data_IF_035838766532
#
_entry.id   IF_035838766532
#
_cell.length_a   1.000
_cell.length_b   1.000
_cell.length_c   1.000
_cell.angle_alpha   90.00
_cell.angle_beta   90.00
_cell.angle_gamma   90.00
#
_symmetry.space_group_name_H-M   'P 1'
#
loop_
_entity.id
_entity.type
_entity.pdbx_description
1 polymer ?
#
# COMPACT_ATOMS: atom_id res chain seq x y z
N UNK A 1 -4.79 10.54 6.20
CA UNK A 1 -4.00 11.71 5.44
C UNK A 1 -4.59 11.73 3.79
N UNK A 2 -4.41 12.28 3.71
CA UNK A 2 -4.61 13.15 1.93
C UNK A 2 -4.33 12.49 1.05
N UNK A 3 -4.67 11.95 -0.31
CA UNK A 3 -4.21 11.15 -1.10
C UNK A 3 -2.33 11.46 -1.00
N UNK A 4 -2.29 12.38 -1.48
CA UNK A 4 -0.94 12.70 -1.66
C UNK A 4 0.24 11.89 -0.21
N UNK A 5 -0.23 12.24 1.04
CA UNK A 5 0.41 11.43 1.71
C UNK A 5 0.15 10.08 1.82
N UNK A 6 -1.05 9.40 1.18
CA UNK A 6 -0.82 7.96 1.33
C UNK A 6 -0.35 7.64 0.12
N UNK A 7 -0.18 7.84 -0.87
CA UNK A 7 1.07 7.40 -2.07
C UNK A 7 1.86 7.82 -1.42
N UNK A 8 2.76 8.92 -0.86
CA UNK A 8 3.96 8.75 -0.51
C UNK A 8 4.41 8.00 0.35
N UNK A 9 3.56 7.48 1.34
CA UNK A 9 3.66 6.06 2.31
C UNK A 9 3.78 5.22 1.73
N UNK A 10 2.64 4.79 0.81
CA UNK A 10 2.58 3.34 -0.16
C UNK A 10 3.47 3.33 -0.99
N UNK A 11 4.51 4.37 -1.40
CA UNK A 11 5.73 4.50 -2.49
C UNK A 11 6.47 4.18 -1.90
N UNK A 12 7.06 4.73 -0.58
CA UNK A 12 8.15 4.35 0.42
C UNK A 12 8.21 2.56 1.26
N UNK A 13 7.27 2.28 1.48
CA UNK A 13 7.04 1.21 1.59
C UNK A 13 7.40 0.06 0.37
N UNK A 14 6.43 0.73 -0.45
CA UNK A 14 7.01 -0.38 -1.55
C UNK A 14 8.49 -0.56 -2.15
N UNK A 15 9.20 0.50 -2.28
CA UNK A 15 10.51 0.64 -2.31
C UNK A 15 11.21 -0.71 -2.30
N UNK A 16 11.47 -1.26 -0.88
CA UNK A 16 12.41 -2.54 -1.22
C UNK A 16 11.94 -3.23 -1.99
N UNK A 17 10.76 -3.95 -2.15
CA UNK A 17 9.71 -4.72 -2.78
C UNK A 17 10.33 -4.85 -4.44
N UNK A 18 10.21 -3.18 -4.86
CA UNK A 18 10.46 -2.57 -5.51
C UNK A 18 11.94 -3.00 -6.47
N UNK A 19 12.33 -2.32 -5.35
CA UNK A 19 14.81 -2.91 -5.64
C UNK A 19 14.58 -4.37 -5.89
N UNK A 20 14.18 -5.51 -5.02
CA UNK A 20 14.76 -6.29 -5.03
C UNK A 20 13.65 -7.25 -6.73
N UNK A 21 12.88 -6.84 -6.86
CA UNK A 21 11.94 -7.33 -8.10
C UNK A 21 12.93 -6.76 -9.46
N UNK A 22 13.34 -5.55 -9.44
CA UNK A 22 14.40 -5.15 -10.33
C UNK A 22 15.47 -5.59 -10.22
N UNK A 23 16.33 -5.86 -9.30
CA UNK A 23 18.28 -6.50 -9.20
C UNK A 23 17.56 -8.07 -9.91
N UNK A 24 16.45 -8.58 -9.48
CA UNK A 24 15.94 -10.33 -10.11
C UNK A 24 15.32 -10.38 -11.70
N UNK A 25 15.74 -9.19 -12.10
CA UNK A 25 15.13 -8.86 -13.86
C UNK A 25 13.33 -8.88 -13.64
N UNK A 26 12.80 -9.20 -12.57
CA UNK A 26 11.67 -8.90 -12.47
C UNK A 26 10.42 -7.45 -12.61
N UNK A 27 11.22 -6.89 -13.94
CA UNK A 27 10.91 -5.58 -14.50
C UNK A 27 8.92 -5.39 -14.46
N UNK A 28 8.63 -6.33 -15.31
CA UNK A 28 7.05 -6.22 -15.30
C UNK A 28 6.18 -6.40 -14.00
N UNK A 29 6.97 -7.24 -12.83
CA UNK A 29 5.98 -7.15 -11.66
C UNK A 29 6.35 -5.57 -11.15
N UNK A 30 7.87 -5.21 -10.69
CA UNK A 30 8.05 -4.06 -10.31
C UNK A 30 7.22 -2.95 -10.65
N UNK A 31 6.98 -2.60 -11.88
CA UNK A 31 6.25 -1.82 -12.38
C UNK A 31 5.17 -2.26 -12.01
N UNK A 32 4.39 -3.31 -11.84
CA UNK A 32 2.51 -3.50 -11.95
C UNK A 32 2.67 -3.23 -10.31
N UNK A 33 3.36 -3.93 -9.30
CA UNK A 33 3.04 -3.37 -8.13
C UNK A 33 3.40 -1.71 -7.62
N UNK A 34 4.58 -1.17 -8.16
CA UNK A 34 4.21 0.30 -7.88
C UNK A 34 3.14 0.79 -8.91
N UNK A 35 2.40 0.24 -9.57
CA UNK A 35 0.92 1.15 -10.59
C UNK A 35 -0.42 0.66 -9.40
N UNK A 36 -0.26 -0.34 -8.61
CA UNK A 36 -0.83 -0.91 -7.59
C UNK A 36 -0.83 -0.17 -6.02
N UNK A 37 0.47 -0.27 -5.66
CA UNK A 37 0.39 0.83 -4.98
C UNK A 37 -0.12 2.19 -4.94
N UNK A 38 -0.31 2.72 -5.83
CA UNK A 38 -0.98 4.04 -6.36
C UNK A 38 -2.52 3.97 -6.45
N UNK A 39 -3.02 3.00 -7.00
CA UNK A 39 -3.88 2.66 -7.37
C UNK A 39 -5.01 2.55 -5.84
N UNK A 40 -4.81 1.76 -5.22
CA UNK A 40 -5.04 0.72 -4.10
C UNK A 40 -4.73 1.79 -2.71
N UNK A 41 -4.12 2.88 -2.84
CA UNK A 41 -3.19 4.06 -1.72
C UNK A 41 -4.65 5.00 -0.91
N UNK A 42 -5.43 4.65 -1.99
CA UNK A 42 -6.82 5.11 -0.64
C UNK A 42 -8.37 4.01 -0.56
N UNK A 43 -7.73 2.71 -0.99
CA UNK A 43 -8.87 1.71 -0.98
C UNK A 43 -9.32 2.03 0.78
N UNK A 44 -8.71 1.68 1.53
CA UNK A 44 -9.36 1.98 3.25
C UNK A 44 -10.66 3.04 3.43
N UNK A 45 -10.07 4.42 2.57
CA UNK A 45 -10.94 5.50 3.03
C UNK A 45 -12.30 5.31 1.96
N UNK A 46 -12.63 4.08 0.92
CA UNK A 46 -14.07 4.24 0.48
C UNK A 46 -15.00 3.87 1.54
N UNK A 47 -14.68 3.64 2.98
CA UNK A 47 -15.59 3.80 3.80
C UNK A 47 -15.98 4.95 3.57
N UNK A 48 -15.42 6.59 3.95
CA UNK A 48 -16.28 7.61 3.53
C UNK A 48 -17.48 7.78 2.50
N UNK A 49 -17.64 6.94 1.74
CA UNK A 49 -18.64 6.79 0.64
C UNK A 49 -19.65 5.53 0.78
N UNK A 50 -19.03 4.84 1.54
CA UNK A 50 -20.07 3.37 2.41
C UNK A 50 -21.09 4.12 3.54
N UNK A 51 -22.31 3.40 3.09
CA UNK A 51 -23.36 3.93 4.42
C UNK A 51 -23.36 2.81 5.17
N UNK A 52 -23.20 3.10 6.94
CA UNK A 52 -23.28 2.26 7.39
C UNK A 52 -21.63 1.65 7.83
N UNK A 53 -20.80 2.21 7.31
CA UNK A 53 -19.14 1.52 7.66
C UNK A 53 -18.85 3.12 8.32
N UNK A 54 -18.30 2.47 9.60
CA UNK A 54 -17.91 3.55 10.26
C UNK A 54 -16.11 3.99 9.51
N UNK A 55 -16.17 5.47 9.61
CA UNK A 55 -14.64 5.79 8.87
C UNK A 55 -13.39 5.39 9.90
N UNK A 56 -12.25 4.51 9.68
CA UNK A 56 -11.09 4.20 10.62
C UNK A 56 -11.62 2.95 11.57
N UNK A 57 -12.72 2.38 11.36
CA UNK A 57 -13.78 1.06 11.98
C UNK A 57 -13.17 -0.16 10.72
N UNK A 58 -13.77 -1.17 9.95
CA UNK A 58 -13.93 -2.41 9.49
C UNK A 58 -12.45 -2.09 8.77
N UNK A 59 -12.36 -1.18 7.43
CA UNK A 59 -11.26 -1.02 6.45
C UNK A 59 -10.35 0.05 6.97
N UNK A 60 -9.78 -0.15 8.45
CA UNK A 60 -8.63 0.48 8.69
C UNK A 60 -7.85 -0.26 9.89
N UNK A 61 -8.17 -1.82 9.19
CA UNK A 61 -7.66 -3.07 10.31
C UNK A 61 -6.96 -3.61 9.75
N UNK A 62 -5.74 -4.69 10.09
CA UNK A 62 -4.98 -5.81 9.81
C UNK A 62 -5.81 -6.85 8.89
N UNK A 63 -7.20 -7.34 9.51
CA UNK A 63 -8.11 -7.99 9.53
C UNK A 63 -8.33 -7.81 7.41
N UNK A 64 -8.79 -6.38 7.21
CA UNK A 64 -9.32 -5.96 5.91
C UNK A 64 -7.66 -5.74 5.14
N UNK A 65 -6.63 -5.96 5.77
CA UNK A 65 -5.49 -5.91 4.66
C UNK A 65 -5.25 -7.24 4.46
N UNK A 66 -5.57 -8.05 5.11
CA UNK A 66 -5.39 -9.84 5.16
C UNK A 66 -6.60 -10.13 3.75
N UNK A 67 -7.83 -9.47 4.08
CA UNK A 67 -8.79 -9.33 3.14
C UNK A 67 -8.58 -9.32 1.43
N UNK A 68 -7.80 -7.92 1.65
CA UNK A 68 -7.37 -7.19 0.75
C UNK A 68 -5.96 -8.25 -0.47
N UNK A 69 -5.29 -8.25 0.95
CA UNK A 69 -4.47 -9.53 -0.02
C UNK A 69 -4.98 -10.50 -0.84
N UNK A 70 -6.01 -11.41 -0.01
CA UNK A 70 -6.05 -12.60 -0.23
C UNK A 70 -6.95 -12.54 -1.43
N UNK A 71 -7.94 -11.51 -1.81
CA UNK A 71 -8.47 -11.20 -3.02
C UNK A 71 -7.51 -10.83 -4.09
N UNK A 72 -6.49 -10.16 -4.33
CA UNK A 72 -5.29 -9.76 -5.21
C UNK A 72 -4.75 -10.87 -5.15
N UNK A 73 -4.32 -11.63 -3.93
CA UNK A 73 -3.97 -12.96 -4.66
C UNK A 73 -4.39 -13.79 -5.07
N UNK A 74 -5.83 -13.98 -5.16
CA UNK A 74 -6.78 -15.02 -5.55
C UNK A 74 -6.86 -14.28 -7.20
N UNK A 75 -6.86 -13.04 -7.57
CA UNK A 75 -6.68 -12.37 -8.57
C UNK A 75 -5.60 -12.98 -9.65
N UNK A 76 -4.43 -12.55 -8.52
CA UNK A 76 -3.35 -12.92 -9.25
C UNK A 76 -2.90 -14.51 -9.66
N UNK A 77 -3.23 -15.37 -8.50
CA UNK A 77 -3.38 -16.59 -9.02
C UNK A 77 -4.01 -16.83 -10.56
N UNK A 78 -5.03 -16.70 -10.40
CA UNK A 78 -5.83 -16.75 -11.84
C UNK A 78 -5.45 -16.44 -12.93
N UNK A 79 -4.83 -14.92 -12.98
CA UNK A 79 -4.28 -14.37 -13.72
C UNK A 79 -2.81 -15.41 -13.91
N UNK A 80 -2.32 -16.11 -13.33
CA UNK A 80 -0.94 -16.59 -13.75
C UNK A 80 -1.44 -17.84 -14.32
N UNK A 81 -2.35 -18.34 -14.08
CA UNK A 81 -3.08 -19.87 -14.81
C UNK A 81 -3.70 -19.77 -16.40
N UNK A 82 -3.74 -18.33 -16.79
CA UNK A 82 -3.86 -17.93 -18.34
C UNK A 82 -2.81 -17.20 -18.88
N UNK A 83 -1.47 -17.00 -18.10
CA UNK A 83 -0.32 -16.03 -18.75
C UNK A 83 0.43 -16.75 -18.60
N UNK A 84 1.21 -17.99 -19.65
CA UNK A 84 2.07 -19.23 -19.77
C UNK A 84 3.64 -18.60 -19.57
N UNK A 85 3.66 -17.05 -19.38
CA UNK A 85 4.73 -16.79 -18.81
C UNK A 85 5.31 -16.88 -17.28
N UNK A 86 4.24 -16.89 -16.55
CA UNK A 86 4.01 -16.53 -14.76
C UNK A 86 3.21 -18.18 -14.43
N UNK A 87 4.25 -18.61 -13.39
CA UNK A 87 3.52 -19.49 -12.26
C UNK A 87 2.38 -18.95 -11.83
N UNK A 88 1.00 -19.59 -11.48
CA UNK A 88 0.07 -19.32 -10.55
C UNK A 88 0.35 -19.01 -8.87
N UNK A 89 1.39 -19.46 -8.36
CA UNK A 89 1.43 -19.46 -7.19
C UNK A 89 2.76 -18.30 -6.68
N UNK A 90 3.42 -18.00 -7.91
CA UNK A 90 4.01 -16.77 -7.94
C UNK A 90 3.24 -15.40 -7.76
N UNK A 91 2.39 -15.30 -9.20
CA UNK A 91 1.69 -14.06 -9.04
C UNK A 91 0.34 -14.53 -7.88
N UNK A 92 -0.06 -14.92 -7.34
CA UNK A 92 -0.89 -15.19 -6.29
C UNK A 92 -0.10 -14.75 -4.98
N UNK A 93 1.26 -15.14 -4.84
CA UNK A 93 2.17 -14.66 -3.53
C UNK A 93 2.41 -13.22 -3.26
N UNK A 94 2.72 -12.84 -4.92
CA UNK A 94 2.75 -11.60 -5.30
C UNK A 94 1.56 -10.49 -5.10
N UNK A 95 0.70 -10.63 -5.76
CA UNK A 95 -0.92 -10.50 -5.02
C UNK A 95 -1.53 -10.03 -3.87
N UNK A 96 -1.33 -11.36 -3.08
CA UNK A 96 -1.33 -10.93 -1.35
C UNK A 96 -0.24 -9.74 -0.80
N UNK A 97 1.15 -10.20 -1.40
CA UNK A 97 1.90 -9.59 -0.77
C UNK A 97 1.40 -7.93 -1.13
N UNK A 98 1.22 -7.46 -2.01
CA UNK A 98 0.52 -5.69 -3.27
C UNK A 98 -0.12 -5.31 -1.99
N UNK A 99 -1.33 -6.77 -2.25
CA UNK A 99 -2.66 -5.96 -1.41
C UNK A 99 -2.59 -5.68 -0.27
N UNK A 100 -2.03 -6.56 0.89
CA UNK A 100 -1.46 -6.51 2.04
C UNK A 100 -0.75 -5.09 2.03
N UNK A 101 0.33 -5.27 1.58
CA UNK A 101 1.23 -4.15 1.63
C UNK A 101 0.50 -2.26 1.57
N UNK A 102 -0.17 -2.24 0.81
CA UNK A 102 -0.88 -1.01 0.54
C UNK A 102 -1.66 -0.86 1.35
N UNK A 103 -2.67 -1.65 1.69
CA UNK A 103 -3.42 -0.55 3.24
C UNK A 103 -2.76 -1.46 4.19
N UNK A 104 -1.33 -1.91 4.70
CA UNK A 104 -0.38 -1.59 5.51
C UNK A 104 -0.01 -0.21 5.51
N UNK A 105 -0.01 0.12 4.36
CA UNK A 105 1.01 1.63 4.16
C UNK A 105 -0.23 2.55 4.29
N UNK A 106 -1.63 1.86 3.94
CA UNK A 106 -2.64 3.48 4.26
C UNK A 106 -2.47 3.31 6.19
N UNK A 107 -2.27 2.33 6.35
CA UNK A 107 -2.33 2.34 8.07
C UNK A 107 -1.08 3.04 9.13
N UNK A 108 -0.10 3.26 8.24
CA UNK A 108 0.63 3.43 8.32
C UNK A 108 0.93 5.09 8.41
N UNK A 109 0.06 5.54 6.98
CA UNK A 109 0.14 6.91 6.66
C UNK A 109 -0.88 7.25 7.74
N UNK A 110 -2.34 6.73 8.06
CA UNK A 110 -2.95 7.36 9.41
C UNK A 110 -2.65 7.23 10.72
N UNK A 111 -1.84 6.28 10.97
CA UNK A 111 -1.16 5.86 12.20
C UNK A 111 -0.40 7.29 12.58
N UNK A 112 0.04 8.40 11.56
CA UNK A 112 1.03 9.21 11.87
C UNK A 112 0.13 10.72 12.17
N UNK A 113 -1.44 10.29 12.10
CA UNK A 113 -2.22 11.26 12.52
C UNK A 113 -3.07 11.15 13.95
N UNK A 114 -3.01 12.54 14.49
CA UNK A 114 -4.29 12.27 15.89
C UNK A 114 -5.23 11.57 15.93
N UNK A 115 -6.08 11.45 14.58
CA UNK A 115 -7.06 10.54 15.23
C UNK A 115 -6.71 9.09 14.77
N UNK A 116 -5.72 8.59 14.39
CA UNK A 116 -5.30 7.05 14.70
C UNK A 116 -5.83 6.33 14.20
N UNK A 117 -5.61 4.80 13.88
CA UNK A 117 -6.02 3.53 14.22
C UNK A 117 -6.07 2.71 14.74
N UNK A 118 -7.61 1.74 14.86
CA UNK A 118 -7.86 0.98 15.97
C UNK A 118 -7.06 -0.79 14.91
N UNK A 119 -6.21 -1.01 14.62
CA UNK A 119 -5.08 -2.10 13.80
C UNK A 119 -6.18 -3.37 14.02
N UNK A 120 -6.67 -3.83 15.10
CA UNK A 120 -7.09 -5.06 15.73
C UNK A 120 -8.88 -5.11 15.68
N UNK A 121 -9.81 -4.29 15.39
CA UNK A 121 -10.59 -3.67 15.14
C UNK A 121 -11.22 -5.40 14.69
N UNK A 122 -12.35 -5.88 14.91
CA UNK A 122 -13.30 -5.48 16.34
C UNK A 122 -12.88 -6.53 17.43
N UNK A 123 -11.59 -7.04 17.24
CA UNK A 123 -10.91 -7.91 19.05
C UNK A 123 -10.82 -6.59 19.88
N UNK A 124 -10.25 -5.74 19.14
CA UNK A 124 -9.61 -4.71 20.15
C UNK A 124 -10.48 -3.16 19.24
N UNK A 125 -10.87 -2.09 20.39
CA UNK A 125 -11.50 -0.62 19.78
C UNK A 125 -10.10 0.07 20.25
N UNK A 126 -8.72 0.21 21.06
CA UNK A 126 -7.65 0.80 20.85
C UNK A 126 -7.05 1.16 20.17
N UNK A 127 -6.78 2.58 19.88
CA UNK A 127 -6.29 3.20 18.90
C UNK A 127 -5.30 3.48 19.22
N UNK A 128 -4.48 3.44 18.05
CA UNK A 128 -2.70 4.11 18.06
C UNK A 128 -2.46 5.00 16.86
N UNK A 129 -1.65 6.25 17.77
CA UNK A 129 -1.26 7.07 16.95
C UNK A 129 -0.05 7.80 17.18
N UNK A 130 0.37 8.36 16.47
CA UNK A 130 1.60 8.60 16.73
C UNK A 130 1.30 10.49 17.04
N UNK A 131 0.12 10.83 16.20
CA UNK A 131 0.22 12.08 16.27
C UNK A 131 0.73 13.51 15.63
N UNK A 132 2.00 12.98 15.40
CA UNK A 132 2.70 13.63 13.97
C UNK A 132 2.71 14.86 13.99
N UNK A 133 1.31 14.88 12.47
CA UNK A 133 0.62 15.21 11.65
C UNK A 133 -0.29 15.31 11.59
N UNK A 134 -1.27 16.72 11.29
CA UNK A 134 -3.00 16.70 10.98
C UNK A 134 -3.14 16.00 9.88
N UNK A 135 -4.02 15.29 9.42
CA UNK A 135 -4.32 14.68 8.08
C UNK A 135 -4.28 15.57 6.86
N UNK A 136 -5.03 16.86 7.33
CA UNK A 136 -5.09 18.00 6.57
C UNK A 136 -3.73 19.11 6.22
N UNK A 137 -2.90 18.55 6.47
CA UNK A 137 -1.38 19.71 6.53
C UNK A 137 -0.55 19.27 5.30
N UNK A 138 -0.87 20.29 4.23
CA UNK A 138 -0.42 20.09 2.99
C UNK A 138 0.99 20.09 3.44
N UNK A 139 2.02 20.61 3.83
CA UNK A 139 3.16 20.51 4.32
C UNK A 139 3.25 18.96 4.63
N UNK A 140 2.77 18.11 5.48
CA UNK A 140 3.25 17.22 5.40
C UNK A 140 2.96 16.00 4.59
N UNK A 141 1.72 16.11 3.75
CA UNK A 141 1.16 15.20 2.60
C UNK A 141 2.74 15.64 1.76
N UNK A 142 2.87 17.21 1.47
CA UNK A 142 3.33 17.21 0.24
C UNK A 142 4.78 16.23 0.28
N UNK A 143 5.62 16.47 1.60
CA UNK A 143 6.95 15.71 2.19
C UNK A 143 6.82 14.33 1.65
N UNK A 144 5.56 14.07 2.50
CA UNK A 144 5.69 12.39 2.72
C UNK A 144 5.86 11.94 1.23
N UNK A 145 4.95 12.82 0.05
CA UNK A 145 4.38 12.53 -1.60
C UNK A 145 6.23 12.56 -2.07
N UNK A 146 6.94 13.40 -1.42
CA UNK A 146 8.34 13.92 -2.09
C UNK A 146 9.47 12.73 -1.77
N UNK A 147 9.01 12.24 -0.42
CA UNK A 147 9.94 10.94 0.17
C UNK A 147 9.76 9.89 -0.64
N UNK A 148 8.74 9.06 -1.25
CA UNK A 148 8.15 8.29 -1.21
C UNK A 148 8.23 8.39 -2.88
N UNK A 149 8.17 9.01 -3.93
CA UNK A 149 9.15 9.80 -5.10
C UNK A 149 10.09 9.45 -4.87
N UNK A 150 10.99 9.98 -3.74
CA UNK A 150 12.31 9.94 -3.71
C UNK A 150 12.87 8.95 -3.64
N UNK A 151 11.96 8.36 -2.88
CA UNK A 151 12.69 6.48 -2.94
C UNK A 151 12.31 5.39 -4.27
N UNK A 152 10.96 6.44 -4.77
CA UNK A 152 11.17 5.47 -5.73
C UNK A 152 12.39 5.28 -6.95
N UNK A 153 12.81 6.75 -6.76
CA UNK A 153 13.90 7.51 -7.73
C UNK A 153 15.22 6.75 -7.69
N UNK A 154 15.53 6.64 -5.68
CA UNK A 154 17.00 6.11 -5.65
C UNK A 154 17.09 4.56 -5.57
N UNK A 155 15.86 4.15 -5.80
CA UNK A 155 15.29 2.76 -6.20
C UNK A 155 16.17 2.50 -7.89
N UNK A 156 15.46 3.10 -8.74
CA UNK A 156 15.70 3.21 -10.79
C UNK A 156 17.20 3.49 -10.35
N UNK A 157 17.81 4.14 -10.01
CA UNK A 157 19.22 4.61 -9.70
C UNK A 157 20.25 3.57 -9.22
N UNK A 158 19.90 3.06 -8.04
CA UNK A 158 20.69 1.86 -7.54
C UNK A 158 20.74 0.72 -8.29
N UNK A 159 19.41 0.54 -9.38
CA UNK A 159 19.16 -0.60 -10.33
C UNK A 159 19.98 -0.19 -11.58
N UNK A 160 20.27 0.87 -11.92
CA UNK A 160 20.85 1.95 -13.32
C UNK A 160 19.77 1.37 -14.15
N UNK A 161 18.36 2.09 -13.53
CA UNK A 161 17.40 2.14 -15.04
C UNK A 161 17.86 3.74 -15.39
N UNK A 162 17.79 4.50 -14.26
CA UNK A 162 18.16 6.12 -14.81
C UNK A 162 19.69 5.97 -14.26
N UNK A 163 20.54 6.96 -14.63
CA UNK A 163 22.07 7.59 -14.44
C UNK A 163 22.80 6.26 -15.42
#
# INVERSE_FOLDING_TARGET
MYRQGHIGVGLLCYAPAGYAMLVTGRVALAITGFAVMIWLAMLPDVDLRLPFVSHRGPTHTIGFAVLVGLACGAAGWFLGTGLPRFEPRLLGSFGFGLGALAVVAHLVADWLTPMGIAPFWPLSTRRFSLGFARASSTLANGFLFVLGVGATAAVLWFTGIIG
#
